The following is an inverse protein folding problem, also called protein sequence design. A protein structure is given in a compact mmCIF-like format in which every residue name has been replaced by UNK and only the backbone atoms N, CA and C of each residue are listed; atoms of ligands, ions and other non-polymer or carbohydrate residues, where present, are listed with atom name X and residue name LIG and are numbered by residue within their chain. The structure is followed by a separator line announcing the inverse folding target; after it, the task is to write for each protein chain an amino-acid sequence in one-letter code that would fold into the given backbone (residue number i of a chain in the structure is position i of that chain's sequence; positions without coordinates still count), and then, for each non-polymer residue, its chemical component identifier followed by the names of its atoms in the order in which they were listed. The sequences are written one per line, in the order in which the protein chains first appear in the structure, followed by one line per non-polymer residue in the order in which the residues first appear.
data_IF_880616446723
#
_entry.id   IF_880616446723
#
_cell.length_a   1.000
_cell.length_b   1.000
_cell.length_c   1.000
_cell.angle_alpha   90.00
_cell.angle_beta   90.00
_cell.angle_gamma   90.00
#
_symmetry.space_group_name_H-M   'P 1'
#
loop_
_entity.id
_entity.type
_entity.pdbx_description
1 polymer ?
#
# COMPACT_ATOMS: atom_id res chain seq x y z
N UNK A 1 -6.05 -9.46 -3.87
CA UNK A 1 -6.88 -8.49 -4.32
C UNK A 1 -4.96 -7.51 -4.96
N UNK A 2 -5.76 -6.47 -6.03
CA UNK A 2 -5.43 -5.40 -6.76
C UNK A 2 -5.65 -4.03 -6.13
N UNK A 3 -5.21 -3.23 -6.88
CA UNK A 3 -5.72 -1.32 -6.92
C UNK A 3 -4.40 -0.67 -6.47
N UNK A 4 -5.01 0.54 -6.21
CA UNK A 4 -3.91 1.13 -5.40
C UNK A 4 -3.90 2.27 -4.26
N UNK A 5 -2.94 2.61 -4.02
CA UNK A 5 -3.27 3.94 -2.78
C UNK A 5 -2.48 4.92 -3.17
N UNK A 6 -3.05 5.75 -2.76
CA UNK A 6 -2.32 7.29 -3.16
C UNK A 6 -2.14 7.82 -1.15
N UNK A 7 -1.01 8.40 -1.80
CA UNK A 7 -0.86 9.52 -0.58
C UNK A 7 -0.13 10.83 -0.87
N UNK A 8 -0.72 11.68 -0.81
CA UNK A 8 -0.42 13.14 -0.59
C UNK A 8 -0.04 13.47 1.01
N UNK A 9 1.86 14.02 0.46
CA UNK A 9 2.37 14.44 1.51
C UNK A 9 2.31 15.99 2.03
N UNK A 10 2.12 16.00 3.05
CA UNK A 10 1.70 17.28 3.61
C UNK A 10 2.73 17.86 4.52
N UNK A 11 3.07 16.61 5.05
CA UNK A 11 4.37 17.22 6.46
C UNK A 11 5.29 17.94 5.53
N UNK A 12 6.08 18.80 6.62
CA UNK A 12 6.72 19.56 5.54
C UNK A 12 8.02 19.03 5.72
N UNK A 13 8.96 17.84 5.35
CA UNK A 13 10.05 17.02 5.71
C UNK A 13 10.98 17.84 5.29
N UNK A 14 10.96 18.71 4.29
CA UNK A 14 12.11 20.07 3.54
C UNK A 14 12.22 20.83 5.10
N UNK A 15 11.61 21.33 5.86
CA UNK A 15 11.84 21.77 7.04
C UNK A 15 12.59 20.82 7.99
N UNK A 16 12.17 19.86 7.86
CA UNK A 16 12.83 18.76 8.82
C UNK A 16 14.26 18.22 8.50
N UNK A 17 14.75 18.97 7.29
CA UNK A 17 15.72 18.17 6.66
C UNK A 17 15.50 16.74 6.12
N UNK A 18 14.70 16.47 5.91
CA UNK A 18 14.34 15.24 5.14
C UNK A 18 13.91 15.55 3.92
N UNK A 19 14.64 14.58 3.02
CA UNK A 19 14.36 14.46 1.89
C UNK A 19 13.95 12.96 1.57
N UNK A 20 12.78 12.97 0.90
CA UNK A 20 12.07 11.26 0.48
C UNK A 20 12.81 11.21 -1.09
N UNK A 21 12.96 10.07 -1.20
CA UNK A 21 13.36 9.42 -2.25
C UNK A 21 12.01 8.37 -2.71
N UNK A 22 11.74 7.83 -3.64
CA UNK A 22 10.96 7.05 -3.84
C UNK A 22 11.89 5.62 -4.66
N UNK A 23 11.26 4.43 -4.19
CA UNK A 23 12.42 3.48 -4.71
C UNK A 23 11.42 2.74 -5.40
N UNK A 24 9.82 2.31 -4.43
CA UNK A 24 9.01 1.09 -5.01
C UNK A 24 7.57 1.38 -5.08
N UNK A 25 6.84 2.37 -6.08
CA UNK A 25 6.07 2.63 -6.16
C UNK A 25 5.89 4.33 -7.46
N UNK A 26 4.79 4.97 -7.98
CA UNK A 26 4.66 5.75 -8.87
C UNK A 26 4.48 7.04 -8.07
N UNK A 27 5.60 8.60 -8.80
CA UNK A 27 5.41 9.62 -8.92
C UNK A 27 3.71 9.93 -9.34
N UNK A 28 2.64 10.31 -8.39
CA UNK A 28 1.54 10.54 -8.97
C UNK A 28 0.86 11.75 -9.28
N UNK A 29 2.02 13.00 -8.40
CA UNK A 29 1.88 14.52 -8.73
C UNK A 29 3.17 15.05 -8.07
N UNK A 30 3.61 15.84 -8.77
CA UNK A 30 4.82 16.15 -8.03
C UNK A 30 3.92 17.89 -7.29
N UNK A 31 2.87 17.97 -7.17
CA UNK A 31 2.79 19.47 -6.58
C UNK A 31 1.27 19.25 -6.64
N UNK A 32 0.70 19.23 -5.74
CA UNK A 32 0.97 18.68 -4.25
C UNK A 32 2.04 17.40 -4.31
N UNK A 33 2.91 16.87 -4.01
CA UNK A 33 3.64 15.68 -3.93
C UNK A 33 2.81 14.67 -3.28
N UNK A 34 2.19 13.63 -4.33
CA UNK A 34 1.52 12.59 -4.57
C UNK A 34 2.27 11.48 -4.90
N UNK A 35 2.60 10.44 -3.80
CA UNK A 35 2.98 9.28 -4.42
C UNK A 35 1.94 7.92 -4.15
N UNK A 36 2.14 6.96 -5.57
CA UNK A 36 1.10 5.68 -5.71
C UNK A 36 1.65 5.01 -5.22
N UNK A 37 0.81 3.91 -4.38
CA UNK A 37 1.62 2.69 -3.69
C UNK A 37 0.63 1.59 -4.28
N UNK A 38 0.93 0.09 -5.54
CA UNK A 38 0.20 -0.74 -5.77
C UNK A 38 -0.19 -1.82 -4.87
N UNK A 39 -1.38 -1.89 -4.55
CA UNK A 39 -1.95 -3.13 -3.82
C UNK A 39 -1.59 -4.34 -4.34
N UNK A 40 -1.08 -5.21 -3.72
CA UNK A 40 -0.36 -6.34 -3.93
C UNK A 40 -1.33 -7.81 -3.69
N UNK A 41 -1.53 -7.33 -2.41
CA UNK A 41 -2.10 -8.56 -1.50
C UNK A 41 -3.22 -7.98 -0.25
N UNK A 42 -3.57 -8.62 0.90
CA UNK A 42 -4.41 -8.21 2.07
C UNK A 42 -5.56 -9.43 1.73
N UNK A 43 -6.49 -8.99 2.64
CA UNK A 43 -7.77 -10.00 3.06
C UNK A 43 -8.50 -8.95 3.58
N UNK A 44 -9.72 -8.14 2.30
CA UNK A 44 -10.42 -7.28 2.59
C UNK A 44 -11.43 -7.57 2.63
N UNK A 45 -12.87 -7.35 3.47
CA UNK A 45 -13.99 -7.28 3.63
C UNK A 45 -14.72 -6.39 3.36
N UNK A 46 -15.19 -6.30 1.29
CA UNK A 46 -15.40 -5.52 0.68
C UNK A 46 -16.79 -4.97 0.92
N UNK A 47 -17.58 -5.31 2.12
CA UNK A 47 -18.87 -5.02 2.89
C UNK A 47 -18.54 -3.91 4.03
N UNK A 48 -17.57 -4.57 4.75
CA UNK A 48 -17.27 -3.46 5.88
C UNK A 48 -15.85 -2.69 5.99
N UNK A 49 -14.73 -2.78 4.74
CA UNK A 49 -13.77 -2.62 4.57
C UNK A 49 -12.67 -3.30 5.69
N UNK A 50 -12.79 -4.26 6.49
CA UNK A 50 -12.15 -4.26 7.88
C UNK A 50 -11.13 -5.54 7.29
N UNK A 51 -9.66 -5.16 7.16
CA UNK A 51 -9.33 -6.60 7.13
C UNK A 51 -7.74 -5.91 6.73
N UNK A 52 -6.89 -6.47 5.90
CA UNK A 52 -5.49 -6.02 5.56
C UNK A 52 -5.65 -5.93 4.01
N UNK A 53 -4.48 -4.41 3.79
CA UNK A 53 -4.11 -3.92 2.42
C UNK A 53 -2.75 -3.92 2.26
N UNK A 54 -2.10 -4.78 1.62
CA UNK A 54 -0.73 -5.45 1.28
C UNK A 54 -0.23 -4.65 -0.08
N UNK A 55 0.92 -3.63 0.10
CA UNK A 55 2.11 -3.59 -1.03
C UNK A 55 3.21 -3.71 -1.07
N UNK A 56 3.90 -5.19 -1.07
CA UNK A 56 4.78 -5.81 -1.10
C UNK A 56 5.55 -5.38 -2.27
N UNK A 57 6.91 -4.76 -2.09
CA UNK A 57 7.60 -4.60 -3.41
C UNK A 57 7.67 -2.98 -3.46
N UNK A 58 6.52 -2.31 -2.34
CA UNK A 58 6.94 -1.25 -2.34
C UNK A 58 7.56 -0.40 -1.46
N UNK A 59 8.76 0.60 -1.98
CA UNK A 59 9.52 1.23 -0.59
C UNK A 59 9.62 2.77 -0.95
N UNK A 60 9.98 3.60 0.26
CA UNK A 60 9.88 4.86 0.32
C UNK A 60 11.68 4.90 0.85
N UNK A 61 12.63 5.86 0.69
CA UNK A 61 14.15 6.07 1.49
C UNK A 61 13.22 7.81 2.16
N UNK A 62 13.78 7.42 3.16
CA UNK A 62 13.52 9.13 3.96
C UNK A 62 15.60 9.37 3.93
N UNK A 63 15.95 10.23 3.37
CA UNK A 63 17.21 10.71 3.91
C UNK A 63 17.52 12.13 4.49
N UNK A 64 17.91 12.07 5.87
CA UNK A 64 18.13 13.38 6.39
C UNK A 64 19.74 14.11 6.16
N UNK A 65 19.84 14.92 6.34
CA UNK A 65 21.01 15.95 6.35
C UNK A 65 21.29 15.83 7.52
N UNK A 66 22.14 15.50 8.64
CA UNK A 66 22.42 15.08 9.71
C UNK A 66 23.49 16.91 10.21
N UNK A 67 24.10 17.44 8.76
CA UNK A 67 24.42 19.01 9.25
C UNK A 67 25.78 19.35 9.93
N UNK A 68 26.57 17.87 10.20
CA UNK A 68 28.10 18.20 10.62
C UNK A 68 28.84 18.79 9.37
N UNK A 69 29.79 19.94 9.85
CA UNK A 69 30.26 20.57 8.75
C UNK A 69 31.61 20.19 8.01
N UNK A 70 31.97 18.83 8.26
CA UNK A 70 32.96 18.36 7.36
C UNK A 70 32.77 16.69 6.71
N UNK A 71 31.91 16.37 6.93
CA UNK A 71 31.96 14.47 5.99
C UNK A 71 30.33 14.75 5.53
N UNK A 72 29.99 13.90 4.10
CA UNK A 72 28.68 13.54 4.25
C UNK A 72 27.90 12.25 5.01
N UNK A 73 27.48 12.84 6.11
CA UNK A 73 26.12 12.43 7.45
C UNK A 73 25.26 12.18 7.04
N UNK A 74 24.89 11.87 5.75
CA UNK A 74 23.48 11.54 5.44
C UNK A 74 22.92 10.18 5.89
N UNK A 75 22.16 10.00 6.71
CA UNK A 75 21.27 8.80 7.27
C UNK A 75 20.26 8.79 6.15
N UNK A 76 20.51 7.60 6.02
CA UNK A 76 19.36 7.16 5.45
C UNK A 76 18.30 5.98 6.16
N UNK A 77 16.55 6.43 6.24
CA UNK A 77 15.90 5.16 6.19
C UNK A 77 15.43 4.58 5.27
N UNK A 78 14.92 3.25 5.15
CA UNK A 78 14.39 2.92 3.97
C UNK A 78 13.22 2.38 4.68
N UNK A 79 11.53 2.43 4.30
CA UNK A 79 10.46 2.14 4.47
C UNK A 79 9.61 1.04 3.47
N UNK A 80 10.00 -0.24 3.80
CA UNK A 80 9.43 -1.21 2.99
C UNK A 80 8.40 -1.88 3.19
N UNK A 81 7.69 -2.40 2.15
CA UNK A 81 6.70 -3.30 2.54
C UNK A 81 5.38 -3.20 3.19
N UNK A 82 4.92 -1.90 2.74
CA UNK A 82 3.76 -1.84 3.62
C UNK A 82 2.56 -2.30 3.85
N UNK A 83 2.15 -2.07 5.06
CA UNK A 83 0.57 -2.94 5.36
C UNK A 83 0.17 -2.36 6.29
N UNK A 84 -1.43 -1.78 5.70
CA UNK A 84 -2.79 -1.16 6.39
C UNK A 84 -3.67 -2.17 6.58
N UNK A 85 -3.70 -1.77 8.26
CA UNK A 85 -4.95 -3.25 8.78
C UNK A 85 -5.83 -1.50 8.80
N UNK A 86 -6.78 -1.87 8.76
CA UNK A 86 -8.25 -1.29 8.56
C UNK A 86 -8.88 -1.57 10.10
N UNK A 87 -8.62 -2.79 10.50
CA UNK A 87 -9.50 -3.24 11.92
C UNK A 87 -9.11 -2.60 13.43
N UNK A 88 -7.78 -2.25 12.74
CA UNK A 88 -6.77 -1.34 14.07
C UNK A 88 -6.16 0.02 13.39
N UNK A 89 -6.67 0.60 12.56
CA UNK A 89 -6.57 1.91 11.81
C UNK A 89 -5.05 1.85 12.08
N UNK A 90 -4.06 0.91 11.34
CA UNK A 90 -2.76 1.46 11.63
C UNK A 90 -2.10 0.99 10.19
N UNK A 91 -1.24 1.64 9.70
CA UNK A 91 -0.11 1.25 8.75
C UNK A 91 1.24 1.06 9.10
N UNK A 92 1.90 0.24 9.13
CA UNK A 92 3.22 -0.56 9.25
C UNK A 92 3.75 -0.45 7.93
N UNK A 93 5.18 -0.68 8.40
CA UNK A 93 6.32 -1.24 7.01
C UNK A 93 7.10 -1.61 7.71
N UNK A 94 8.34 -2.80 7.24
CA UNK A 94 9.28 -3.27 7.40
C UNK A 94 10.40 -1.54 7.36
N UNK A 95 11.06 -1.89 7.91
CA UNK A 95 12.35 -0.75 8.79
C UNK A 95 13.84 -1.28 8.16
N UNK A 96 14.33 -1.11 7.06
CA UNK A 96 15.86 -1.03 6.52
C UNK A 96 16.00 -2.96 6.50
N UNK A 97 14.63 -3.62 6.37
CA UNK A 97 14.93 -4.82 6.55
C UNK A 97 14.85 -5.25 8.16
N UNK A 98 14.88 -4.55 8.94
CA UNK A 98 15.14 -5.05 10.65
C UNK A 98 13.75 -5.60 11.01
N UNK A 99 12.49 -5.32 9.95
CA UNK A 99 11.20 -6.36 10.11
C UNK A 99 9.82 -4.86 10.84
N UNK A 100 8.50 -5.21 10.79
CA UNK A 100 7.28 -4.35 10.23
C UNK A 100 7.50 -3.81 11.93
N UNK A 101 7.23 -2.63 11.71
CA UNK A 101 6.98 -1.10 12.57
C UNK A 101 5.80 -0.93 12.17
N UNK A 102 5.08 -0.32 12.93
CA UNK A 102 3.46 0.19 13.34
C UNK A 102 4.20 2.31 13.35
N UNK A 103 4.01 2.66 11.77
CA UNK A 103 4.32 3.74 11.44
C UNK A 103 3.43 5.01 11.76
N UNK A 104 2.39 4.89 11.27
CA UNK A 104 1.30 5.79 11.38
C UNK A 104 -0.66 4.78 11.90
N UNK A 105 -1.26 5.51 12.68
CA UNK A 105 -2.63 5.48 13.06
C UNK A 105 -2.96 6.17 11.57
N UNK A 106 -4.19 5.91 11.19
CA UNK A 106 -4.99 6.06 10.09
C UNK A 106 -6.59 6.90 10.87
N UNK A 107 -6.63 7.87 10.52
CA UNK A 107 -7.96 8.45 10.88
C UNK A 107 -9.35 8.36 9.52
N UNK A 108 -9.88 6.92 10.13
CA UNK A 108 -11.05 6.83 9.32
C UNK A 108 -12.61 7.25 9.34
N UNK A 109 -12.62 7.78 10.79
CA UNK A 109 -13.82 8.38 11.93
C UNK A 109 -14.35 9.73 10.49
N UNK A 110 -15.56 9.11 10.66
CA UNK A 110 -16.66 9.88 9.75
C UNK A 110 -16.41 9.68 7.94
N UNK A 111 -15.46 8.94 7.37
CA UNK A 111 -15.08 8.28 6.15
C UNK A 111 -16.38 7.76 5.39
N UNK A 112 -17.26 7.12 4.38
CA UNK A 112 -17.11 6.82 3.86
C UNK A 112 -16.40 5.58 2.88
N UNK A 113 -17.03 4.94 2.48
CA UNK A 113 -16.73 4.12 1.64
C UNK A 113 -16.24 4.73 0.41
N UNK A 114 -17.04 5.97 -0.61
CA UNK A 114 -16.63 6.55 -1.54
C UNK A 114 -15.41 7.62 -1.21
N UNK A 115 -15.23 7.97 -0.26
CA UNK A 115 -14.25 8.50 0.80
C UNK A 115 -13.03 8.17 0.31
N UNK A 116 -13.16 7.10 1.14
CA UNK A 116 -11.68 6.19 1.28
C UNK A 116 -11.21 5.74 0.42
N UNK A 117 -11.68 5.42 -1.06
CA UNK A 117 -11.19 5.51 -2.02
C UNK A 117 -11.19 6.03 -3.64
N UNK A 118 -11.60 7.76 -3.28
CA UNK A 118 -11.02 8.69 -3.72
C UNK A 118 -9.67 8.66 -4.28
N UNK A 119 -9.44 8.40 -5.59
CA UNK A 119 -7.52 8.28 -5.37
C UNK A 119 -7.40 9.93 -5.98
N UNK A 120 -8.20 10.62 -5.87
CA UNK A 120 -8.07 11.88 -6.28
C UNK A 120 -8.55 13.28 -5.48
N UNK A 121 -8.84 12.43 -4.00
CA UNK A 121 -8.85 13.59 -3.28
C UNK A 121 -8.66 12.44 -1.87
N UNK A 122 -7.40 12.37 -1.54
CA UNK A 122 -6.99 11.74 -0.32
C UNK A 122 -7.50 12.06 1.03
N UNK A 123 -8.30 11.81 1.77
CA UNK A 123 -9.01 12.29 3.28
C UNK A 123 -8.57 11.72 4.43
N UNK A 124 -8.05 10.14 4.47
CA UNK A 124 -6.96 9.50 5.52
C UNK A 124 -5.97 9.92 6.51
N UNK A 125 -6.06 10.62 7.19
CA UNK A 125 -5.09 11.16 8.12
C UNK A 125 -4.43 10.63 8.54
N UNK A 126 -2.95 10.43 7.99
CA UNK A 126 -1.65 9.23 8.60
C UNK A 126 -0.85 10.59 9.59
N UNK A 127 -0.55 9.91 10.36
CA UNK A 127 -0.48 10.65 12.07
C UNK A 127 0.73 9.22 12.78
N UNK A 128 1.98 10.24 12.65
CA UNK A 128 2.82 9.39 13.31
C UNK A 128 2.44 8.61 14.67
N UNK A 129 2.69 7.37 14.95
CA UNK A 129 2.60 7.03 16.44
C UNK A 129 4.03 7.22 17.21
N UNK A 130 3.88 6.98 18.47
CA UNK A 130 4.80 7.50 19.30
C UNK A 130 6.00 6.39 18.87
N UNK A 131 6.04 5.27 18.67
CA UNK A 131 7.39 4.60 18.59
C UNK A 131 7.97 4.64 17.26
N UNK A 132 7.16 5.02 16.41
CA UNK A 132 8.14 5.73 14.85
C UNK A 132 8.21 7.06 14.82
N UNK A 133 7.76 7.97 16.10
CA UNK A 133 8.41 8.92 15.72
C UNK A 133 9.74 8.98 17.01
N UNK A 134 9.75 8.14 17.86
CA UNK A 134 11.44 7.95 18.56
C UNK A 134 12.08 7.31 17.49
N UNK A 135 11.71 6.24 16.54
CA UNK A 135 12.64 5.79 15.55
C UNK A 135 12.87 6.85 14.75
N UNK A 136 12.37 7.55 14.14
CA UNK A 136 12.94 8.84 13.02
C UNK A 136 13.34 9.73 14.02
N UNK A 137 13.10 10.08 14.91
CA UNK A 137 13.58 11.13 15.72
C UNK A 137 14.93 11.00 16.27
N UNK A 138 15.42 9.61 16.76
CA UNK A 138 16.85 9.12 17.57
C UNK A 138 17.56 8.54 15.88
N UNK A 139 16.99 8.74 14.87
CA UNK A 139 17.97 8.38 13.72
C UNK A 139 18.47 9.77 13.04
N UNK A 140 17.40 10.97 13.06
CA UNK A 140 17.56 12.17 12.24
C UNK A 140 18.24 12.93 13.12
N UNK A 141 18.37 12.83 14.60
CA UNK A 141 19.03 13.58 15.58
C UNK A 141 17.67 14.74 15.52
N UNK A 142 16.68 14.57 15.26
CA UNK A 142 15.45 15.56 15.47
C UNK A 142 15.09 15.85 16.80
N UNK A 143 14.76 16.84 17.15
CA UNK A 143 14.29 17.24 18.57
C UNK A 143 13.07 16.38 18.77
N UNK A 144 13.30 15.61 20.05
CA UNK A 144 12.53 15.12 20.67
C UNK A 144 10.66 15.46 21.04
N UNK A 145 10.02 14.40 20.33
CA UNK A 145 8.47 14.80 20.07
C UNK A 145 7.97 15.82 19.20
N UNK A 146 8.63 15.90 18.20
CA UNK A 146 8.65 16.84 16.91
C UNK A 146 7.56 15.93 16.10
N UNK A 147 7.91 14.43 15.80
CA UNK A 147 7.27 14.37 14.91
C UNK A 147 5.79 13.30 15.88
N UNK A 148 5.54 13.30 16.62
CA UNK A 148 4.53 12.30 17.80
C UNK A 148 3.63 13.35 17.65
N UNK A 149 2.40 12.50 17.17
CA UNK A 149 1.14 13.02 16.80
C UNK A 149 1.36 14.47 15.50
N UNK A 150 2.40 14.34 14.93
CA UNK A 150 2.14 15.11 13.62
C UNK A 150 1.62 14.37 12.62
N UNK A 151 0.83 14.82 11.69
CA UNK A 151 0.31 14.72 10.77
C UNK A 151 1.45 14.55 9.16
N UNK A 152 1.72 13.29 8.63
CA UNK A 152 2.61 13.17 7.77
C UNK A 152 1.71 13.31 5.97
N UNK A 153 0.53 13.30 6.24
CA UNK A 153 -0.27 13.29 4.76
C UNK A 153 -1.87 13.21 5.06
N UNK A 154 -2.24 12.74 3.63
CA UNK A 154 -3.68 12.46 3.38
C UNK A 154 -3.55 10.87 2.51
N UNK A 155 -3.89 9.96 3.02
CA UNK A 155 -4.25 9.12 1.96
C UNK A 155 -5.95 8.70 1.32
N UNK A 156 -5.78 7.68 0.31
CA UNK A 156 -6.77 7.37 -0.20
C UNK A 156 -6.51 5.65 -0.80
N UNK A 157 -7.48 4.71 -1.13
CA UNK A 157 -7.31 3.03 -0.95
C UNK A 157 -7.93 2.99 -1.86
N UNK A 158 -8.16 2.27 -3.05
CA UNK A 158 -8.98 1.81 -3.82
C UNK A 158 -8.31 0.34 -4.22
N UNK A 159 -8.64 -0.54 -2.95
CA UNK A 159 -8.73 -1.79 -4.05
C UNK A 159 -9.49 -2.62 -4.57
N UNK A 160 -9.55 -3.22 -5.14
CA UNK A 160 -10.50 -4.03 -6.26
C UNK A 160 -10.34 -5.29 -5.93
N UNK A 161 -10.99 -6.55 -5.70
CA UNK A 161 -11.27 -7.78 -5.89
C UNK A 161 -10.44 -8.29 -6.84
N UNK A 162 -9.83 -9.15 -6.94
CA UNK A 162 -9.05 -9.98 -7.83
C UNK A 162 -10.43 -10.69 -8.02
N UNK A 163 -10.55 -10.54 -9.58
CA UNK A 163 -11.97 -11.35 -10.19
C UNK A 163 -11.13 -12.62 -10.14
N UNK A 164 -11.58 -13.46 -9.57
CA UNK A 164 -11.62 -15.04 -9.93
C UNK A 164 -11.84 -15.29 -11.28
N UNK A 165 -11.21 -14.85 -12.36
CA UNK A 165 -11.13 -15.02 -13.76
C UNK A 165 -10.15 -16.27 -14.08
N UNK A 166 -11.11 -17.66 -13.20
CA UNK A 166 -11.09 -18.67 -14.35
C UNK A 166 -12.61 -18.50 -14.67
N UNK A 167 -13.26 -17.77 -15.46
CA UNK A 167 -13.89 -18.25 -16.55
C UNK A 167 -13.64 -19.88 -16.72
N UNK A 168 -13.76 -20.72 -16.47
CA UNK A 168 -13.77 -21.87 -16.86
C UNK A 168 -14.33 -22.17 -18.02
N UNK A 169 -13.51 -22.45 -19.10
CA UNK A 169 -13.73 -22.23 -20.89
C UNK A 169 -14.58 -23.44 -20.99
N UNK A 170 -15.84 -23.00 -21.33
CA UNK A 170 -16.76 -24.16 -21.57
C UNK A 170 -16.40 -24.91 -22.52
N UNK A 171 -15.12 -24.91 -23.05
CA UNK A 171 -14.61 -26.78 -23.53
C UNK A 171 -14.95 -27.54 -23.20
N UNK A 172 -14.91 -27.63 -21.64
CA UNK A 172 -15.15 -29.24 -21.08
C UNK A 172 -16.43 -29.62 -21.75
N UNK A 173 -17.64 -28.69 -21.91
CA UNK A 173 -18.80 -29.21 -22.07
C UNK A 173 -18.83 -29.52 -23.84
N UNK A 174 -18.32 -28.83 -24.66
CA UNK A 174 -18.15 -28.97 -26.33
C UNK A 174 -17.34 -30.55 -26.25
N UNK A 175 -16.42 -30.85 -25.08
CA UNK A 175 -15.06 -32.05 -25.37
C UNK A 175 -16.01 -33.25 -25.05
N UNK A 176 -16.52 -33.45 -23.88
CA UNK A 176 -17.53 -34.34 -23.36
C UNK A 176 -18.44 -34.41 -24.71
N UNK A 177 -19.64 -33.95 -24.63
CA UNK A 177 -20.49 -34.32 -26.14
C UNK A 177 -19.87 -34.71 -27.37
N UNK A 178 -18.65 -34.17 -28.23
CA UNK A 178 -17.58 -34.72 -29.08
C UNK A 178 -17.78 -36.18 -28.99
N UNK A 179 -17.08 -36.67 -27.88
CA UNK A 179 -16.45 -38.37 -27.78
C UNK A 179 -17.98 -38.84 -27.71
N UNK A 180 -18.99 -38.85 -26.82
CA UNK A 180 -20.12 -39.36 -27.56
C UNK A 180 -20.80 -39.58 -28.67
N UNK A 181 -21.36 -38.21 -29.00
CA UNK A 181 -21.37 -38.75 -30.66
C UNK A 181 -20.48 -39.08 -31.64
N UNK A 182 -19.45 -39.63 -31.47
CA UNK A 182 -17.96 -40.22 -32.12
C UNK A 182 -18.39 -41.71 -31.87
N UNK A 183 -18.90 -42.39 -30.79
CA UNK A 183 -18.88 -43.49 -30.36
C UNK A 183 -20.16 -43.92 -30.34
N UNK A 184 -21.68 -43.23 -31.03
CA UNK A 184 -22.56 -43.85 -31.64
C UNK A 184 -22.66 -43.57 -32.97
N UNK A 185 -21.88 -42.89 -33.98
CA UNK A 185 -21.86 -43.43 -35.06
C UNK A 185 -21.56 -44.21 -35.37
N UNK A 186 -19.93 -44.97 -34.94
CA UNK A 186 -19.27 -46.32 -35.70
C UNK A 186 -20.41 -47.73 -35.27
N UNK A 187 -21.38 -46.99 -34.11
CA UNK A 187 -22.44 -48.64 -33.59
C UNK A 187 -23.17 -48.89 -34.98
N UNK A 188 -23.75 -47.71 -35.90
CA UNK A 188 -24.24 -47.79 -36.53
C UNK A 188 -24.10 -48.50 -38.13
N UNK A 189 -22.83 -48.43 -37.77
CA UNK A 189 -22.34 -48.19 -39.47
C UNK A 189 -21.74 -50.25 -39.59
N UNK A 190 -21.86 -50.93 -38.41
CA UNK A 190 -21.46 -52.25 -38.44
C UNK A 190 -22.81 -53.26 -38.28
N UNK A 191 -24.20 -52.90 -38.34
CA UNK A 191 -25.42 -53.87 -38.81
C UNK A 191 -25.68 -53.52 -40.85
#
# INVERSE_FOLDING_TARGET
MGGQTNVEVTAPLADLGITPGLLGGELVSGEPLTLGFNITGGDLDFTTLAGTIEHEGSSISLTGDMGNDDDNDDVTVVLSDFMINTGTAILSADVNGGGMVDLFSLDLTGLDAAAITNLSNPQISLTFLDAASDLLEDTFDIQGDTLMGAQFGLAATAPVPMSADVSEPALFGALAGGFFGLAMYRRRRQQ
#
